data_IF_500426985251
#
_entry.id   IF_500426985251
#
_cell.length_a   1.000
_cell.length_b   1.000
_cell.length_c   1.000
_cell.angle_alpha   90.00
_cell.angle_beta   90.00
_cell.angle_gamma   90.00
#
_symmetry.space_group_name_H-M   'P 1'
#
loop_
_entity.id
_entity.type
_entity.pdbx_description
1 polymer ?
#
# COMPACT_ATOMS: atom_id res chain seq x y z
N UNK A 1 19.21 4.83 14.60
CA UNK A 1 18.16 4.22 14.57
C UNK A 1 16.84 4.53 14.43
N UNK A 2 16.83 3.94 12.71
CA UNK A 2 16.04 4.56 11.71
C UNK A 2 14.86 4.13 12.61
N UNK A 3 14.01 4.88 12.57
CA UNK A 3 12.32 4.83 12.76
C UNK A 3 11.00 3.66 11.99
N UNK A 4 11.66 2.70 11.89
CA UNK A 4 10.41 1.69 11.09
C UNK A 4 9.04 1.96 12.29
N UNK A 5 8.18 3.15 11.69
CA UNK A 5 6.93 3.05 11.87
C UNK A 5 6.22 1.87 11.72
N UNK A 6 5.91 0.93 12.00
CA UNK A 6 5.00 -0.30 11.09
C UNK A 6 5.67 -0.75 10.14
N UNK A 7 6.32 -0.76 9.81
CA UNK A 7 6.80 -0.66 8.10
C UNK A 7 6.88 0.00 7.04
N UNK A 8 6.56 1.21 7.64
CA UNK A 8 7.07 2.57 6.92
C UNK A 8 8.55 3.27 7.46
N UNK A 9 9.03 3.77 5.74
CA UNK A 9 10.20 4.49 5.16
C UNK A 9 10.03 5.68 5.42
N UNK A 10 11.09 6.48 6.28
CA UNK A 10 10.85 8.26 5.78
C UNK A 10 11.55 8.22 4.78
N UNK A 11 10.97 9.13 3.88
CA UNK A 11 12.00 9.50 2.65
C UNK A 11 13.05 10.72 2.58
N UNK A 12 13.87 10.89 1.63
CA UNK A 12 14.45 12.09 2.16
C UNK A 12 13.89 13.52 2.52
N UNK A 13 12.58 13.80 1.61
CA UNK A 13 11.50 14.80 1.52
C UNK A 13 10.81 14.83 3.29
N UNK A 14 11.26 13.91 4.39
CA UNK A 14 10.36 14.04 5.30
C UNK A 14 8.49 13.00 5.48
N UNK A 15 8.52 12.81 4.23
CA UNK A 15 7.37 11.95 4.16
C UNK A 15 7.45 10.85 4.85
N UNK A 16 6.50 9.77 5.31
CA UNK A 16 6.84 8.21 5.82
C UNK A 16 5.38 7.88 3.99
N UNK A 17 6.61 6.76 4.06
CA UNK A 17 6.16 6.13 2.34
C UNK A 17 5.67 4.10 3.17
N UNK A 18 5.25 4.04 2.59
CA UNK A 18 4.65 2.48 2.57
C UNK A 18 4.96 1.69 1.54
N UNK A 19 5.55 0.73 0.87
CA UNK A 19 5.29 0.21 -0.72
C UNK A 19 5.16 -1.66 -0.52
N UNK A 20 3.65 -2.24 -0.79
CA UNK A 20 3.67 -3.32 -0.77
C UNK A 20 3.45 -4.00 -1.72
N UNK A 21 3.97 -5.26 -2.09
CA UNK A 21 3.51 -6.21 -3.70
C UNK A 21 2.06 -6.36 -3.39
N UNK A 22 1.32 -6.28 -4.46
CA UNK A 22 0.27 -7.11 -4.42
C UNK A 22 -0.03 -7.87 -5.53
N UNK A 23 0.75 -9.36 -5.65
CA UNK A 23 0.58 -9.98 -6.44
C UNK A 23 -0.01 -11.51 -5.98
N UNK A 24 -0.79 -11.89 -6.84
CA UNK A 24 -1.56 -13.10 -6.67
C UNK A 24 -0.62 -14.33 -5.91
N UNK A 25 -0.04 -14.54 -6.73
CA UNK A 25 1.29 -15.95 -6.50
C UNK A 25 2.76 -14.96 -6.46
N UNK A 26 3.88 -15.79 -5.73
CA UNK A 26 5.64 -14.94 -5.87
C UNK A 26 5.79 -14.93 -6.70
N UNK A 27 5.56 -15.43 -7.69
CA UNK A 27 6.03 -15.90 -8.94
C UNK A 27 5.66 -15.14 -10.37
N UNK A 28 4.23 -14.12 -9.39
CA UNK A 28 3.56 -13.56 -10.48
C UNK A 28 4.46 -12.18 -11.60
N UNK A 29 4.66 -11.87 -12.73
CA UNK A 29 4.88 -11.13 -12.95
C UNK A 29 4.21 -10.01 -13.37
N UNK A 30 2.63 -10.08 -12.79
CA UNK A 30 2.19 -8.93 -12.93
C UNK A 30 2.21 -8.32 -11.48
N UNK A 31 2.93 -7.31 -11.16
CA UNK A 31 3.26 -6.74 -9.72
C UNK A 31 2.49 -5.66 -9.76
N UNK A 32 1.62 -5.36 -9.08
CA UNK A 32 1.05 -4.17 -8.83
C UNK A 32 1.68 -4.07 -7.41
N UNK A 33 1.53 -2.48 -6.91
CA UNK A 33 2.58 -2.24 -5.45
C UNK A 33 0.89 -1.41 -5.04
N UNK A 34 0.74 -1.41 -3.33
CA UNK A 34 0.00 -1.22 -3.19
C UNK A 34 1.01 0.55 -2.37
N UNK A 35 0.58 1.61 -2.93
CA UNK A 35 1.56 2.80 -1.96
C UNK A 35 1.33 3.47 -1.22
N UNK A 36 1.57 3.63 0.04
CA UNK A 36 0.84 4.64 1.09
C UNK A 36 2.09 5.83 1.06
N UNK A 37 1.72 6.98 1.20
CA UNK A 37 2.26 7.95 1.74
C UNK A 37 1.82 8.99 2.38
N UNK A 38 2.35 8.92 4.02
CA UNK A 38 1.87 9.75 4.72
C UNK A 38 2.74 11.17 4.70
N UNK A 39 1.78 12.35 4.94
CA UNK A 39 2.73 14.04 5.06
C UNK A 39 3.62 13.79 6.25
N UNK A 40 4.57 14.51 6.43
CA UNK A 40 5.67 14.72 7.84
C UNK A 40 4.98 15.15 8.39
N UNK A 41 4.04 15.73 8.65
CA UNK A 41 3.07 16.32 9.59
C UNK A 41 2.05 15.50 10.23
N UNK A 42 1.63 14.13 9.90
CA UNK A 42 1.03 13.33 10.04
C UNK A 42 -0.60 13.61 9.81
N UNK A 43 -0.89 14.63 9.17
CA UNK A 43 -2.09 15.23 8.64
C UNK A 43 -3.05 14.55 7.32
N UNK A 44 -2.64 14.07 6.68
CA UNK A 44 -2.73 13.77 5.26
C UNK A 44 -1.87 12.45 4.91
N UNK A 45 -2.45 11.05 4.54
CA UNK A 45 -1.88 10.38 3.36
C UNK A 45 -2.40 10.35 2.02
N UNK A 46 -1.89 9.90 1.04
CA UNK A 46 -1.98 8.98 -0.47
C UNK A 46 -2.15 7.75 -0.34
N UNK A 47 -3.04 7.35 -0.99
CA UNK A 47 -2.85 5.80 -0.86
C UNK A 47 -3.09 5.10 -2.60
N UNK A 48 -2.63 4.45 -3.14
CA UNK A 48 -2.84 4.13 -4.62
C UNK A 48 -2.16 2.79 -4.77
N UNK A 49 -2.77 1.96 -5.71
CA UNK A 49 -2.11 0.96 -6.28
C UNK A 49 -1.60 1.42 -7.71
N UNK A 50 -0.80 0.78 -8.30
CA UNK A 50 0.16 0.95 -9.24
C UNK A 50 0.89 -0.32 -10.01
N UNK A 51 0.63 0.07 -10.91
CA UNK A 51 1.77 -0.91 -11.50
C UNK A 51 3.68 -1.03 -11.20
N UNK A 52 3.89 -2.29 -11.68
CA UNK A 52 5.18 -2.64 -11.01
C UNK A 52 6.30 -1.49 -11.12
N UNK A 53 6.48 -0.67 -11.74
CA UNK A 53 7.30 0.37 -11.87
C UNK A 53 7.18 1.16 -10.94
N UNK A 54 5.56 1.44 -10.02
CA UNK A 54 5.44 2.56 -9.53
C UNK A 54 4.95 3.79 -10.16
N UNK A 55 4.35 3.53 -11.27
CA UNK A 55 4.18 5.04 -11.72
C UNK A 55 2.45 5.52 -12.31
N UNK A 56 2.13 4.29 -12.61
CA UNK A 56 0.74 3.81 -13.16
C UNK A 56 -0.21 3.78 -12.19
N UNK A 57 -1.13 4.56 -11.91
CA UNK A 57 -2.07 3.77 -10.85
C UNK A 57 -3.20 3.23 -11.86
N UNK A 58 -3.76 2.25 -11.06
CA UNK A 58 -4.25 1.08 -11.61
C UNK A 58 -5.94 0.95 -10.31
N UNK A 59 -6.69 0.82 -10.89
CA UNK A 59 -7.67 0.45 -10.16
C UNK A 59 -8.61 -1.23 -10.64
N UNK A 60 -8.05 -1.46 -9.01
CA UNK A 60 -8.34 -3.31 -9.41
C UNK A 60 -9.34 -3.76 -9.01
N UNK A 61 -10.74 -2.50 -8.25
CA UNK A 61 -12.15 -3.54 -8.22
C UNK A 61 -12.99 -3.17 -9.45
N UNK A 62 -12.26 -2.61 -10.41
CA UNK A 62 -13.18 -2.59 -11.95
C UNK A 62 -13.31 -3.80 -12.13
N UNK A 63 -12.10 -4.72 -12.36
CA UNK A 63 -12.28 -6.46 -12.93
C UNK A 63 -12.13 -7.36 -11.77
N UNK A 64 -13.52 -7.96 -12.09
CA UNK A 64 -13.43 -9.22 -10.93
C UNK A 64 -12.70 -10.12 -11.23
N UNK A 65 -11.90 -10.34 -12.42
CA UNK A 65 -10.82 -11.40 -12.59
C UNK A 65 -9.47 -10.71 -11.38
N UNK A 66 -9.94 -9.72 -10.85
CA UNK A 66 -8.67 -9.48 -9.99
C UNK A 66 -8.85 -9.61 -8.27
N UNK A 67 -9.78 -10.34 -8.21
CA UNK A 67 -10.53 -10.88 -7.06
C UNK A 67 -9.54 -11.07 -6.12
N UNK A 68 -8.36 -11.93 -6.70
CA UNK A 68 -7.28 -12.39 -5.67
C UNK A 68 -6.54 -11.34 -4.79
N UNK A 69 -6.26 -10.16 -5.79
CA UNK A 69 -5.43 -8.46 -5.84
C UNK A 69 -6.41 -7.59 -4.58
N UNK A 70 -7.46 -8.21 -4.68
CA UNK A 70 -8.61 -7.23 -4.08
C UNK A 70 -9.10 -7.99 -2.18
N UNK A 71 -8.46 -9.36 -2.37
CA UNK A 71 -8.46 -9.99 -1.36
C UNK A 71 -7.36 -9.79 -0.47
N UNK A 72 -6.23 -9.97 -1.00
CA UNK A 72 -4.99 -9.47 -0.57
C UNK A 72 -4.59 -7.88 0.27
N UNK A 73 -5.29 -7.02 -0.60
CA UNK A 73 -5.53 -5.74 -0.68
C UNK A 73 -5.96 -5.89 0.76
N UNK A 74 -7.77 -6.35 1.38
CA UNK A 74 -8.20 -6.23 2.09
C UNK A 74 -7.12 -6.70 3.32
N UNK A 75 -6.70 -8.09 3.23
CA UNK A 75 -5.98 -8.52 4.20
C UNK A 75 -4.70 -7.48 4.93
N UNK A 76 -4.09 -6.44 3.74
CA UNK A 76 -3.33 -5.51 4.08
C UNK A 76 -4.20 -4.78 4.68
N UNK A 77 -4.90 -3.56 4.83
CA UNK A 77 -5.91 -3.01 5.40
C UNK A 77 -6.52 -3.50 6.72
N UNK A 78 -7.01 -4.95 6.67
CA UNK A 78 -7.35 -5.49 7.85
C UNK A 78 -5.59 -5.36 9.03
N UNK A 79 -4.98 -5.73 8.89
CA UNK A 79 -3.66 -5.92 9.37
C UNK A 79 -3.15 -4.55 9.60
N UNK A 80 -3.41 -3.20 9.06
CA UNK A 80 -3.04 -1.86 9.31
C UNK A 80 -4.45 -1.47 10.47
N UNK A 81 -5.36 -1.78 10.27
CA UNK A 81 -6.59 -1.24 11.06
C UNK A 81 -6.02 -2.23 12.59
N UNK A 82 -5.37 -3.11 12.70
CA UNK A 82 -5.66 -4.07 13.95
C UNK A 82 -4.62 -3.43 14.42
N UNK A 83 -3.53 -2.77 13.87
CA UNK A 83 -2.26 -2.22 14.63
C UNK A 83 -2.45 -0.51 15.06
N UNK A 84 -3.97 -0.25 14.76
CA UNK A 84 -3.88 1.51 15.08
C UNK A 84 -3.57 2.31 13.72
N UNK A 85 -3.30 1.59 13.13
CA UNK A 85 -2.61 2.29 11.56
C UNK A 85 -3.93 3.37 10.81
N UNK A 86 -4.87 2.68 10.84
CA UNK A 86 -6.30 2.87 9.71
C UNK A 86 -7.39 2.87 10.78
N UNK A 87 -8.38 3.13 10.53
CA UNK A 87 -10.01 3.37 10.80
C UNK A 87 -10.66 3.12 9.64
N UNK A 88 -11.60 1.92 10.04
CA UNK A 88 -12.77 2.00 8.83
C UNK A 88 -14.14 2.95 9.16
N UNK A 89 -14.07 3.72 8.62
CA UNK A 89 -15.25 5.05 8.97
C UNK A 89 -15.91 4.82 8.12
#
# INVERSE_FOLDING_TARGET
RSSDLNGFTETNGGNFQLIRGLEATPQSKEGFKLKITVAKDIQTFKMSITTANGLKAVNIFKDPKQKMLQEKFYFLMDGFISRGLFEKV
#
